data_IF_885445776612
#
_entry.id   IF_885445776612
#
_cell.length_a   1.000
_cell.length_b   1.000
_cell.length_c   1.000
_cell.angle_alpha   90.00
_cell.angle_beta   90.00
_cell.angle_gamma   90.00
#
_symmetry.space_group_name_H-M   'P 1'
#
loop_
_entity.id
_entity.type
_entity.pdbx_description
1 polymer ?
#
# COMPACT_ATOMS: atom_id res chain seq x y z
N UNK A 1 12.88 66.05 15.49
CA UNK A 1 12.99 64.47 15.97
C UNK A 1 11.30 63.97 15.42
N UNK A 2 11.54 63.66 13.91
CA UNK A 2 10.41 63.14 13.28
C UNK A 2 10.19 62.24 12.05
N UNK A 3 12.39 62.42 12.11
CA UNK A 3 12.15 61.23 10.94
C UNK A 3 13.27 60.07 11.51
N UNK A 4 13.78 60.43 13.24
CA UNK A 4 14.74 59.36 13.21
C UNK A 4 13.80 58.04 13.74
N UNK A 5 12.69 58.19 14.41
CA UNK A 5 11.71 57.32 14.87
C UNK A 5 11.21 56.57 14.05
N UNK A 6 11.11 56.58 12.50
CA UNK A 6 10.05 55.95 11.58
C UNK A 6 11.13 54.60 10.76
N UNK A 7 12.65 54.98 11.09
CA UNK A 7 13.71 54.18 10.97
C UNK A 7 13.66 52.89 12.28
N UNK A 8 13.68 53.74 13.82
CA UNK A 8 13.27 52.41 14.74
C UNK A 8 11.92 51.41 14.49
N UNK A 9 11.30 51.94 14.12
CA UNK A 9 9.55 51.51 13.71
C UNK A 9 10.62 50.34 12.87
N UNK A 10 10.71 51.00 11.78
CA UNK A 10 10.73 49.62 10.50
C UNK A 10 12.39 48.75 10.52
N UNK A 11 13.08 48.74 11.87
CA UNK A 11 13.73 47.99 12.23
C UNK A 11 14.00 46.79 12.95
N UNK A 12 12.36 47.08 13.79
CA UNK A 12 11.71 46.26 14.60
C UNK A 12 10.50 45.08 13.49
N UNK A 13 10.24 45.78 12.43
CA UNK A 13 9.47 44.91 11.48
C UNK A 13 10.19 43.72 11.10
N UNK A 14 12.05 44.30 10.36
CA UNK A 14 12.58 43.36 10.32
C UNK A 14 12.89 41.60 10.83
N UNK A 15 12.78 42.02 12.03
CA UNK A 15 13.29 41.02 13.60
C UNK A 15 11.99 39.89 13.58
N UNK A 16 11.16 40.34 13.10
CA UNK A 16 9.69 39.85 13.29
C UNK A 16 9.32 38.56 12.40
N UNK A 17 10.14 38.60 11.41
CA UNK A 17 10.24 37.09 10.33
C UNK A 17 10.37 36.34 10.80
N UNK A 18 11.09 35.45 11.31
CA UNK A 18 11.68 34.41 11.17
C UNK A 18 10.87 33.43 12.20
N UNK A 19 9.83 33.07 12.32
CA UNK A 19 8.55 31.86 12.97
C UNK A 19 7.81 32.29 11.39
N UNK A 20 7.84 31.38 10.66
CA UNK A 20 7.26 29.93 10.41
C UNK A 20 7.61 29.68 9.24
N UNK A 21 8.90 29.16 9.44
CA UNK A 21 9.50 28.21 8.26
C UNK A 21 9.38 26.56 8.90
N UNK A 22 8.53 26.00 9.37
CA UNK A 22 8.97 25.11 9.22
C UNK A 22 7.85 23.54 8.15
N UNK A 23 7.34 24.63 6.94
CA UNK A 23 6.99 23.59 6.04
C UNK A 23 7.78 23.51 4.51
N UNK A 24 9.29 24.14 5.02
CA UNK A 24 10.23 24.02 3.64
C UNK A 24 10.93 23.05 4.42
N UNK A 25 11.18 22.00 4.79
CA UNK A 25 12.28 21.11 5.37
C UNK A 25 12.05 20.06 3.74
N UNK A 26 13.07 20.85 3.15
CA UNK A 26 13.00 20.02 1.33
C UNK A 26 13.97 19.01 1.73
N UNK A 27 14.57 18.44 2.77
CA UNK A 27 15.11 17.20 3.25
C UNK A 27 14.56 16.14 3.41
N UNK A 28 13.15 16.08 3.51
CA UNK A 28 12.57 15.13 3.44
C UNK A 28 11.91 14.95 2.29
N UNK A 29 11.95 15.49 0.80
CA UNK A 29 11.70 15.19 0.12
C UNK A 29 12.63 14.14 -0.58
N UNK A 30 13.83 14.54 -0.82
CA UNK A 30 14.69 12.99 -1.30
C UNK A 30 15.38 11.96 -0.25
N UNK A 31 14.08 11.83 1.07
CA UNK A 31 15.06 10.75 1.25
C UNK A 31 13.73 9.29 1.70
N UNK A 32 12.33 9.53 0.93
CA UNK A 32 11.31 8.20 1.26
C UNK A 32 12.34 7.60 -0.60
N UNK A 33 12.94 7.01 0.05
CA UNK A 33 13.59 5.99 -1.51
C UNK A 33 12.54 4.90 -1.22
N UNK A 34 11.49 4.45 -2.68
CA UNK A 34 11.26 3.24 -2.31
C UNK A 34 11.62 2.16 -1.62
N UNK A 35 10.93 1.46 -0.92
CA UNK A 35 11.82 0.25 0.07
C UNK A 35 11.99 -0.72 -1.59
N UNK A 36 12.97 -1.19 -1.22
CA UNK A 36 13.25 -2.69 -2.07
C UNK A 36 12.20 -3.63 -2.47
N UNK A 37 12.29 -4.27 -3.23
CA UNK A 37 11.44 -5.53 -2.98
C UNK A 37 11.97 -6.76 -1.69
N UNK A 38 13.19 -6.44 -1.45
CA UNK A 38 13.94 -7.38 -0.11
C UNK A 38 13.52 -6.46 0.72
N UNK A 39 13.45 -5.39 1.07
CA UNK A 39 13.11 -4.21 2.24
C UNK A 39 11.64 -4.72 2.48
N UNK A 40 10.88 -4.81 1.65
CA UNK A 40 9.36 -4.97 1.93
C UNK A 40 9.33 -6.21 2.28
N UNK A 41 9.63 -7.50 1.78
CA UNK A 41 9.59 -9.05 2.44
C UNK A 41 10.17 -9.10 3.80
N UNK A 42 11.43 -8.26 4.27
CA UNK A 42 12.28 -8.05 5.67
C UNK A 42 11.17 -7.13 6.64
N UNK A 43 10.63 -6.51 6.27
CA UNK A 43 9.10 -5.68 6.62
C UNK A 43 8.16 -6.58 7.07
N UNK A 44 7.13 -7.15 6.20
CA UNK A 44 6.42 -8.36 5.82
C UNK A 44 6.91 -9.08 6.96
N UNK A 45 8.31 -9.85 7.18
CA UNK A 45 8.50 -11.02 8.34
C UNK A 45 9.01 -10.21 9.67
N UNK A 46 9.13 -9.06 9.93
CA UNK A 46 9.41 -8.25 10.96
C UNK A 46 7.83 -8.13 11.60
N UNK A 47 6.85 -8.16 10.56
CA UNK A 47 5.65 -7.51 10.95
C UNK A 47 4.45 -8.65 11.39
N UNK A 48 5.14 -10.01 10.94
CA UNK A 48 4.40 -11.39 11.19
C UNK A 48 4.97 -11.49 12.03
N UNK A 49 6.14 -11.97 12.69
CA UNK A 49 7.16 -12.10 13.59
C UNK A 49 6.62 -11.62 15.10
N UNK A 50 6.51 -10.41 15.09
CA UNK A 50 6.02 -9.23 16.22
C UNK A 50 4.14 -9.77 16.67
N UNK A 51 3.37 -10.06 15.34
CA UNK A 51 2.19 -10.42 15.59
C UNK A 51 1.87 -11.46 16.20
N UNK A 52 2.44 -12.47 15.86
CA UNK A 52 2.29 -13.73 16.17
C UNK A 52 3.55 -13.99 17.59
N UNK A 53 4.01 -12.69 17.97
CA UNK A 53 4.73 -12.69 19.51
C UNK A 53 5.92 -14.03 19.69
N UNK A 54 6.64 -14.31 18.65
CA UNK A 54 7.72 -15.49 18.76
C UNK A 54 8.97 -15.12 19.12
N UNK A 55 9.49 -15.55 20.32
CA UNK A 55 10.41 -15.80 20.75
C UNK A 55 12.15 -16.02 19.63
N UNK A 56 12.92 -15.43 20.31
CA UNK A 56 14.14 -15.77 18.81
C UNK A 56 14.14 -16.84 18.44
N UNK A 57 14.52 -17.90 18.66
CA UNK A 57 14.88 -19.07 18.62
C UNK A 57 13.60 -19.78 17.49
N UNK A 58 12.12 -19.55 18.03
CA UNK A 58 11.51 -19.92 17.47
C UNK A 58 10.79 -18.75 15.41
N UNK A 59 11.11 -18.11 16.10
CA UNK A 59 11.39 -16.57 14.55
C UNK A 59 12.51 -16.81 13.88
N UNK A 60 13.66 -17.19 14.09
CA UNK A 60 14.89 -17.87 13.39
C UNK A 60 14.85 -19.11 12.40
N UNK A 61 13.90 -19.77 12.69
CA UNK A 61 13.32 -20.88 12.32
C UNK A 61 12.17 -20.56 11.25
N UNK A 62 11.15 -19.67 11.64
CA UNK A 62 9.96 -19.33 10.78
C UNK A 62 10.39 -18.80 10.11
N UNK A 63 11.36 -17.57 10.09
CA UNK A 63 11.59 -16.80 8.64
C UNK A 63 12.05 -16.91 7.37
N UNK A 64 13.11 -18.10 7.26
CA UNK A 64 13.25 -18.84 5.98
C UNK A 64 11.98 -19.28 5.79
N UNK A 65 10.89 -19.81 6.50
CA UNK A 65 10.00 -20.26 5.78
C UNK A 65 8.97 -19.54 5.04
N UNK A 66 8.55 -18.62 6.02
CA UNK A 66 7.99 -17.50 5.69
C UNK A 66 8.27 -16.61 4.64
N UNK A 67 9.27 -16.19 4.42
CA UNK A 67 10.19 -15.31 3.16
C UNK A 67 9.75 -16.36 2.06
N UNK A 68 9.78 -18.01 1.69
CA UNK A 68 9.41 -18.62 1.01
C UNK A 68 7.91 -18.52 0.26
N UNK A 69 7.45 -18.67 1.72
CA UNK A 69 5.70 -18.60 1.44
C UNK A 69 5.62 -17.43 0.38
N UNK A 70 5.72 -15.90 0.98
CA UNK A 70 5.87 -15.18 0.05
C UNK A 70 6.13 -14.93 -1.14
N UNK A 71 7.26 -15.13 -1.27
CA UNK A 71 7.97 -15.48 -2.79
C UNK A 71 6.88 -16.50 -3.66
N UNK A 72 6.79 -17.81 -3.14
CA UNK A 72 5.30 -18.25 -3.66
C UNK A 72 4.22 -17.92 -3.57
N UNK A 73 3.49 -17.35 -3.05
CA UNK A 73 2.56 -16.32 -3.44
C UNK A 73 2.09 -15.47 -3.84
N UNK A 74 3.51 -14.81 -4.17
CA UNK A 74 3.96 -13.39 -5.23
C UNK A 74 3.83 -14.04 -6.35
N UNK A 75 4.61 -15.05 -6.86
CA UNK A 75 4.87 -15.90 -8.22
C UNK A 75 3.69 -16.43 -8.78
N UNK A 76 2.42 -16.91 -7.85
CA UNK A 76 1.17 -17.40 -8.09
C UNK A 76 0.56 -16.31 -8.79
N UNK A 77 0.38 -15.08 -7.61
CA UNK A 77 -0.28 -13.72 -8.15
C UNK A 77 0.42 -13.16 -9.70
N UNK A 78 2.08 -12.94 -9.78
CA UNK A 78 2.21 -12.70 -11.38
C UNK A 78 1.85 -13.78 -12.49
N UNK A 79 1.35 -14.94 -12.20
CA UNK A 79 1.27 -15.66 -13.25
C UNK A 79 0.07 -15.22 -14.22
N UNK A 80 -0.65 -14.12 -13.48
CA UNK A 80 -2.05 -13.65 -14.59
C UNK A 80 -2.26 -12.02 -14.93
N UNK A 81 -0.76 -11.64 -14.36
CA UNK A 81 -0.43 -9.91 -14.93
C UNK A 81 0.06 -10.13 -16.25
N UNK A 82 0.96 -11.03 -16.40
CA UNK A 82 1.74 -11.07 -17.64
C UNK A 82 0.84 -11.55 -18.43
N UNK A 83 -0.06 -12.10 -18.18
CA UNK A 83 -0.87 -12.72 -19.56
C UNK A 83 -1.85 -11.57 -19.76
N UNK A 84 -2.02 -10.34 -18.65
CA UNK A 84 -2.82 -9.23 -19.13
C UNK A 84 -2.12 -8.45 -19.94
N UNK A 85 -0.58 -7.88 -19.21
CA UNK A 85 -0.19 -6.97 -19.79
C UNK A 85 0.61 -7.49 -21.03
N UNK A 86 0.59 -8.54 -21.47
CA UNK A 86 0.83 -8.92 -23.21
C UNK A 86 0.33 -8.38 -24.00
N UNK A 87 -1.38 -8.61 -23.99
CA UNK A 87 -2.19 -8.58 -24.42
C UNK A 87 -2.57 -7.27 -24.58
N UNK A 88 -1.90 -6.02 -23.58
CA UNK A 88 -2.20 -4.31 -23.99
C UNK A 88 -0.87 -3.75 -24.64
N UNK A 89 -0.16 -4.37 -24.55
CA UNK A 89 1.53 -3.76 -25.48
C UNK A 89 0.67 -3.24 -27.13
N UNK A 90 -0.23 -3.94 -27.47
CA UNK A 90 -0.15 -3.51 -28.58
C UNK A 90 -1.63 -2.35 -28.81
N UNK A 91 -1.74 -1.44 -28.17
CA UNK A 91 -2.45 -0.37 -28.57
C UNK A 91 -2.13 0.72 -27.78
N UNK A 92 -1.46 1.68 -29.19
CA UNK A 92 -1.06 2.61 -29.17
C UNK A 92 -1.86 3.72 -28.03
N UNK A 93 -1.41 4.74 -27.62
CA UNK A 93 -1.56 5.94 -26.69
C UNK A 93 -3.02 7.07 -27.56
N UNK A 94 -3.77 6.63 -27.69
CA UNK A 94 -4.90 7.30 -27.83
C UNK A 94 -5.95 7.24 -27.73
N UNK A 95 -6.77 8.46 -27.05
CA UNK A 95 -8.20 8.44 -26.93
C UNK A 95 -9.09 7.20 -26.31
N UNK A 96 -9.80 7.21 -25.52
CA UNK A 96 -11.17 7.10 -24.68
C UNK A 96 -11.81 6.03 -25.45
N UNK A 97 -11.45 5.37 -25.72
CA UNK A 97 -11.93 3.64 -26.43
C UNK A 97 -12.95 3.43 -24.90
N UNK A 98 -14.36 2.82 -25.64
CA UNK A 98 -14.60 1.64 -24.95
C UNK A 98 -13.58 0.80 -24.83
N UNK A 99 -13.77 -0.11 -23.64
CA UNK A 99 -13.02 -1.12 -23.53
C UNK A 99 -13.39 -2.30 -24.43
N UNK A 100 -12.35 -2.43 -25.30
CA UNK A 100 -12.57 -3.86 -26.25
C UNK A 100 -13.54 -4.59 -25.61
N UNK A 101 -14.21 -5.18 -25.59
CA UNK A 101 -15.31 -5.97 -25.37
C UNK A 101 -14.68 -7.87 -25.76
N UNK A 102 -14.30 -7.97 -24.46
CA UNK A 102 -13.55 -9.74 -24.80
C UNK A 102 -14.56 -10.55 -25.79
N UNK A 103 -13.80 -11.54 -26.08
CA UNK A 103 -14.74 -12.17 -27.39
C UNK A 103 -14.78 -13.56 -25.68
N UNK A 104 -15.92 -14.29 -25.88
CA UNK A 104 -16.17 -15.44 -25.51
C UNK A 104 -15.02 -16.23 -25.11
N UNK A 105 -14.58 -16.76 -26.26
CA UNK A 105 -12.86 -17.52 -26.12
C UNK A 105 -11.98 -16.75 -24.91
N UNK A 106 -11.73 -15.29 -25.33
CA UNK A 106 -10.58 -15.11 -24.38
C UNK A 106 -11.19 -14.57 -23.36
N UNK A 107 -12.44 -14.58 -22.79
CA UNK A 107 -13.84 -14.62 -21.48
C UNK A 107 -13.21 -16.19 -21.29
N UNK A 108 -13.16 -16.97 -21.53
CA UNK A 108 -13.13 -18.28 -21.39
C UNK A 108 -11.51 -18.74 -20.63
N UNK A 109 -11.01 -18.03 -21.55
CA UNK A 109 -8.80 -18.46 -21.57
C UNK A 109 -8.76 -18.26 -20.25
N UNK A 110 -9.43 -16.29 -20.24
CA UNK A 110 -9.35 -15.88 -18.59
C UNK A 110 -9.73 -16.10 -17.32
N UNK A 111 -10.88 -16.87 -17.32
CA UNK A 111 -11.33 -17.73 -16.44
C UNK A 111 -11.17 -19.17 -16.13
N UNK A 112 -10.39 -20.05 -17.15
CA UNK A 112 -9.63 -20.50 -16.79
C UNK A 112 -8.08 -20.69 -15.97
N UNK A 113 -7.42 -19.21 -16.55
CA UNK A 113 -6.33 -19.16 -15.75
C UNK A 113 -6.72 -19.03 -14.34
N UNK A 114 -8.00 -18.36 -14.51
CA UNK A 114 -8.10 -17.74 -12.58
C UNK A 114 -8.46 -19.16 -11.73
N UNK A 115 -8.88 -20.07 -12.67
CA UNK A 115 -9.19 -21.50 -11.91
C UNK A 115 -7.73 -22.04 -11.54
N UNK A 116 -6.89 -21.97 -12.74
CA UNK A 116 -5.53 -22.79 -12.31
C UNK A 116 -4.98 -21.83 -11.31
N UNK A 117 -5.12 -20.16 -11.09
CA UNK A 117 -4.36 -19.63 -10.22
C UNK A 117 -4.57 -20.08 -9.09
N UNK A 118 -6.02 -20.22 -8.82
CA UNK A 118 -6.70 -20.79 -7.11
C UNK A 118 -6.10 -21.50 -6.87
N UNK A 119 -6.23 -22.94 -7.63
CA UNK A 119 -5.32 -23.88 -7.32
C UNK A 119 -4.34 -24.30 -7.12
N UNK A 120 -3.30 -23.59 -7.91
CA UNK A 120 -2.04 -22.89 -7.47
C UNK A 120 -1.92 -22.41 -5.99
N UNK A 121 -2.41 -20.91 -5.27
CA UNK A 121 -2.42 -20.33 -4.55
C UNK A 121 -3.35 -21.10 -3.40
N UNK A 122 -4.48 -22.47 -3.44
CA UNK A 122 -4.53 -22.62 -2.41
C UNK A 122 -3.65 -24.59 -2.19
N UNK A 123 -2.36 -24.73 -3.18
CA UNK A 123 -1.63 -25.83 -3.19
C UNK A 123 -0.59 -25.09 -2.58
N UNK A 124 0.15 -24.13 -2.27
CA UNK A 124 0.55 -23.09 -1.75
C UNK A 124 0.72 -22.95 -0.39
N UNK A 125 -0.66 -22.74 -0.04
CA UNK A 125 -1.35 -23.02 0.86
C UNK A 125 -1.39 -24.10 2.22
N UNK A 126 -1.71 -25.09 1.59
CA UNK A 126 -1.74 -25.93 1.96
C UNK A 126 0.00 -27.02 2.69
N UNK A 127 0.73 -26.52 1.44
CA UNK A 127 2.11 -26.75 1.57
C UNK A 127 2.60 -26.00 3.09
N UNK A 128 2.62 -24.76 2.96
CA UNK A 128 3.24 -24.26 4.29
C UNK A 128 2.73 -24.17 5.16
N UNK A 129 0.87 -24.27 5.19
CA UNK A 129 0.69 -24.93 6.47
C UNK A 129 1.04 -25.94 7.06
N UNK A 130 1.43 -27.24 6.27
CA UNK A 130 1.89 -28.30 6.90
C UNK A 130 3.29 -28.05 7.28
N UNK A 131 4.25 -27.09 7.17
CA UNK A 131 5.53 -26.16 7.44
C UNK A 131 4.95 -25.34 8.17
N UNK A 132 4.71 -24.83 8.34
CA UNK A 132 4.31 -23.96 9.46
C UNK A 132 3.93 -24.40 10.54
N UNK A 133 2.96 -25.67 10.66
CA UNK A 133 2.18 -26.14 11.78
C UNK A 133 3.67 -27.24 12.29
N UNK A 134 5.34 -27.31 12.10
CA UNK A 134 6.13 -27.98 12.77
C UNK A 134 6.60 -27.06 13.99
N UNK A 135 6.40 -25.81 13.68
CA UNK A 135 7.10 -24.65 14.83
C UNK A 135 6.11 -23.60 15.03
N UNK A 136 4.82 -23.49 14.54
CA UNK A 136 4.12 -22.50 15.18
C UNK A 136 3.17 -23.42 15.72
N UNK A 137 2.23 -22.76 16.58
CA UNK A 137 1.25 -23.15 17.25
C UNK A 137 -0.50 -23.02 16.24
N UNK A 138 -1.21 -23.85 16.34
CA UNK A 138 -2.37 -23.65 15.23
C UNK A 138 -3.27 -22.31 15.14
N UNK A 139 -3.10 -21.51 16.87
CA UNK A 139 -3.58 -20.20 16.86
C UNK A 139 -2.52 -19.40 16.67
N UNK A 140 -1.59 -19.32 16.88
CA UNK A 140 -0.42 -18.35 15.42
C UNK A 140 -0.82 -18.54 13.89
N UNK A 141 -1.11 -19.81 13.30
CA UNK A 141 -0.77 -20.09 12.16
C UNK A 141 -2.62 -19.78 11.68
N UNK A 142 -3.54 -19.62 12.52
CA UNK A 142 -4.63 -18.51 12.56
C UNK A 142 -4.82 -16.92 12.17
N UNK A 143 -3.90 -16.50 13.25
CA UNK A 143 -3.51 -15.28 13.00
C UNK A 143 -2.46 -14.79 11.65
N UNK A 144 -1.93 -15.77 10.89
CA UNK A 144 -1.00 -15.79 9.74
C UNK A 144 -2.58 -15.86 8.52
N UNK A 145 -3.23 -16.60 8.40
CA UNK A 145 -4.11 -15.94 7.60
C UNK A 145 -5.40 -15.05 8.11
N UNK A 146 -5.63 -14.19 8.93
CA UNK A 146 -6.35 -13.21 9.19
C UNK A 146 -5.74 -12.33 8.83
N UNK A 147 -4.15 -12.07 9.38
CA UNK A 147 -3.65 -10.99 9.12
C UNK A 147 -3.45 -10.87 7.22
N UNK A 148 -3.33 -11.92 6.69
CA UNK A 148 -3.43 -12.00 5.03
C UNK A 148 -4.85 -11.26 4.86
N UNK A 149 -5.94 -11.55 5.11
CA UNK A 149 -7.43 -11.19 4.57
C UNK A 149 -7.42 -9.83 5.18
N UNK A 150 -6.82 -9.27 6.13
CA UNK A 150 -6.77 -7.94 6.63
C UNK A 150 -6.04 -6.93 5.23
N UNK A 151 -4.76 -7.52 5.42
CA UNK A 151 -4.06 -6.85 4.11
C UNK A 151 -4.66 -7.11 3.01
N UNK A 152 -4.99 -8.10 2.51
CA UNK A 152 -6.13 -7.93 1.05
C UNK A 152 -7.03 -7.20 1.17
N UNK A 153 -7.83 -6.80 2.06
CA UNK A 153 -8.90 -6.05 2.49
C UNK A 153 -8.52 -4.16 2.27
N UNK A 154 -7.21 -4.26 3.25
CA UNK A 154 -6.81 -2.73 2.98
C UNK A 154 -6.03 -2.36 1.64
N UNK A 155 -5.64 -3.38 1.06
CA UNK A 155 -5.08 -3.36 -0.60
C UNK A 155 -6.56 -2.83 -1.58
N UNK A 156 -7.16 -3.63 -1.35
CA UNK A 156 -8.45 -3.55 -2.40
C UNK A 156 -8.94 -2.28 -1.75
N UNK A 157 -9.16 -1.57 -0.46
CA UNK A 157 -9.91 -0.17 -0.29
C UNK A 157 -9.02 0.75 -0.13
N UNK A 158 -7.80 0.46 -0.53
CA UNK A 158 -6.57 1.38 -1.17
C UNK A 158 -7.16 1.48 -2.60
N UNK A 159 -7.06 0.48 -3.48
CA UNK A 159 -7.05 0.54 -4.40
C UNK A 159 -8.91 1.03 -5.26
N UNK A 160 -9.47 0.73 -4.38
CA UNK A 160 -10.61 1.48 -4.85
C UNK A 160 -11.04 3.06 -4.65
N UNK A 161 -10.33 3.33 -3.16
CA UNK A 161 -9.79 4.39 -3.01
C UNK A 161 -9.22 5.41 -4.40
N UNK A 162 -8.22 4.91 -4.86
CA UNK A 162 -7.20 5.39 -5.75
C UNK A 162 -8.10 5.26 -7.21
N UNK A 163 -8.92 4.39 -7.48
CA UNK A 163 -9.94 4.72 -8.91
C UNK A 163 -10.83 5.67 -8.53
N UNK A 164 -11.19 6.13 -7.36
CA UNK A 164 -12.19 6.82 -6.90
C UNK A 164 -11.53 8.35 -7.30
N UNK A 165 -10.27 8.85 -7.38
CA UNK A 165 -9.55 10.17 -7.28
C UNK A 165 -9.47 10.02 -8.73
N UNK A 166 -9.25 11.44 -9.53
CA UNK A 166 -8.57 11.65 -10.91
C UNK A 166 -7.32 12.06 -10.39
N UNK A 167 -6.78 11.38 -11.29
CA UNK A 167 -5.02 12.16 -11.58
C UNK A 167 -5.38 13.66 -11.36
N UNK A 168 -4.74 14.52 -10.22
CA UNK A 168 -5.19 16.21 -10.06
C UNK A 168 -5.80 16.93 -8.96
N UNK A 169 -6.92 16.22 -8.40
CA UNK A 169 -7.64 16.31 -7.11
C UNK A 169 -6.95 15.98 -6.02
N UNK A 170 -5.77 16.85 -5.57
CA UNK A 170 -5.82 16.92 -4.18
C UNK A 170 -6.25 16.92 -3.49
N UNK A 171 -6.26 16.52 -1.61
CA UNK A 171 -7.11 15.88 -0.83
C UNK A 171 -8.31 17.17 -0.49
N UNK A 172 -9.12 17.57 -0.92
CA UNK A 172 -10.31 17.98 0.20
C UNK A 172 -11.11 17.55 0.50
N UNK A 173 -10.55 16.53 1.22
CA UNK A 173 -11.70 15.81 2.19
C UNK A 173 -11.11 16.11 3.63
N UNK A 174 -11.34 17.65 4.31
CA UNK A 174 -11.28 18.19 5.28
C UNK A 174 -11.76 19.48 5.70
N UNK A 175 -12.84 19.57 4.46
CA UNK A 175 -14.24 20.79 4.92
C UNK A 175 -15.52 20.11 4.86
N UNK A 176 -16.17 19.26 5.34
CA UNK A 176 -17.38 19.35 6.00
C UNK A 176 -17.91 20.71 6.42
N UNK A 177 -18.54 21.49 5.90
CA UNK A 177 -19.04 22.74 6.32
C UNK A 177 -20.02 22.22 7.64
N UNK A 178 -19.79 22.33 9.23
CA UNK A 178 -20.56 22.47 10.12
C UNK A 178 -21.75 23.48 9.64
N UNK A 179 -22.47 22.88 9.69
CA UNK A 179 -24.09 23.76 9.97
C UNK A 179 -23.90 24.83 11.05
N UNK A 180 -23.94 25.92 10.67
CA UNK A 180 -24.21 26.88 11.82
C UNK A 180 -24.98 26.31 13.23
N UNK A 181 -24.46 26.14 13.83
CA UNK A 181 -25.39 25.87 15.36
C UNK A 181 -26.98 27.20 15.36
N UNK A 182 -27.74 27.44 15.89
CA UNK A 182 -28.56 28.08 15.71
C UNK A 182 -28.45 28.78 17.20
N UNK A 183 -28.47 30.26 17.29
CA UNK A 183 -27.84 30.84 18.18
C UNK A 183 -28.80 30.68 19.22
N UNK A 184 -27.94 30.77 20.35
CA UNK A 184 -28.25 30.27 22.50
C UNK A 184 -28.71 32.29 22.49
N UNK A 185 -30.12 32.44 22.59
CA UNK A 185 -30.70 33.80 23.42
C UNK A 185 -31.42 33.41 24.09
#
# INVERSE_FOLDING_TARGET
MKTKFIYVIMAVLLMGSQMTLSAQNTDNKQKKQRPTPEQMVQMQTKQIVNTLMLDDATAAKFTPVYEKYLKELRECRMMTHKARTEKTKGQGTDAKKERPSMTDDEIATMLRNQFTQSRKMLDVREKYYNEFSKILSQKQILKIYQQEKMNANKFKKEFDRRKGQKPGQGHHQGQRSRAPRPDQK
#
